data_IF_595236172269
#
_entry.id   IF_595236172269
#
_cell.length_a   1.000
_cell.length_b   1.000
_cell.length_c   1.000
_cell.angle_alpha   90.00
_cell.angle_beta   90.00
_cell.angle_gamma   90.00
#
_symmetry.space_group_name_H-M   'P 1'
#
loop_
_entity.id
_entity.type
_entity.pdbx_description
1 polymer ?
#
# COMPACT_ATOMS: atom_id res chain seq x y z
N UNK A 1 30.04 -31.12 38.80
CA UNK A 1 29.79 -32.49 39.99
C UNK A 1 31.01 -32.96 40.36
N UNK A 2 31.75 -31.47 41.66
CA UNK A 2 33.19 -32.20 41.76
C UNK A 2 32.95 -32.43 42.96
N UNK A 3 33.35 -33.67 43.74
CA UNK A 3 32.92 -34.97 44.56
C UNK A 3 33.93 -34.07 45.82
N UNK A 4 32.68 -33.51 47.07
CA UNK A 4 33.52 -33.25 48.24
C UNK A 4 34.40 -34.35 48.89
N UNK A 5 36.24 -34.29 48.69
CA UNK A 5 36.44 -35.39 49.19
C UNK A 5 36.54 -34.78 51.26
N UNK A 6 35.95 -35.85 51.81
CA UNK A 6 35.41 -35.92 53.01
C UNK A 6 37.08 -36.65 53.39
N UNK A 7 37.50 -35.51 54.70
CA UNK A 7 38.64 -36.16 55.28
C UNK A 7 38.18 -37.10 56.39
N UNK A 8 38.74 -38.44 55.77
CA UNK A 8 38.02 -39.53 57.67
C UNK A 8 39.38 -39.07 58.33
N UNK A 9 38.75 -38.83 59.40
CA UNK A 9 39.51 -38.62 60.92
C UNK A 9 38.92 -39.82 61.21
N UNK A 10 40.48 -41.18 60.96
CA UNK A 10 40.52 -42.37 61.70
C UNK A 10 40.75 -41.80 63.17
N UNK A 11 39.78 -42.19 64.10
CA UNK A 11 39.95 -42.23 65.87
C UNK A 11 41.53 -42.84 65.51
N UNK A 12 42.69 -42.15 66.35
CA UNK A 12 43.47 -43.12 66.95
C UNK A 12 43.39 -43.52 68.38
N UNK A 13 42.32 -44.07 68.82
CA UNK A 13 41.82 -44.63 70.22
C UNK A 13 42.68 -45.85 69.81
N UNK A 14 43.20 -46.23 69.95
CA UNK A 14 43.68 -47.57 70.20
C UNK A 14 45.04 -48.25 70.35
N UNK A 15 45.94 -47.91 71.22
CA UNK A 15 46.77 -48.75 72.24
C UNK A 15 47.38 -47.93 73.85
N UNK A 16 46.69 -48.43 74.28
CA UNK A 16 47.09 -48.72 75.49
C UNK A 16 48.23 -49.49 75.85
N UNK A 17 49.50 -48.73 76.32
CA UNK A 17 50.48 -49.43 76.56
C UNK A 17 51.72 -49.24 76.93
N UNK A 18 51.81 -49.63 78.20
CA UNK A 18 52.94 -48.85 79.84
C UNK A 18 54.44 -48.84 78.92
N UNK A 19 54.43 -47.77 79.05
CA UNK A 19 56.04 -47.44 79.51
C UNK A 19 56.17 -46.00 79.69
N UNK A 20 56.57 -45.97 81.16
CA UNK A 20 57.26 -44.38 81.86
C UNK A 20 58.62 -44.30 81.24
N UNK A 21 58.99 -43.62 80.18
CA UNK A 21 60.08 -43.21 79.82
C UNK A 21 60.05 -41.76 78.19
N UNK A 22 59.80 -41.29 78.32
CA UNK A 22 60.21 -40.12 77.17
C UNK A 22 58.75 -39.05 76.61
N UNK A 23 58.10 -38.80 78.05
CA UNK A 23 56.82 -38.16 77.75
C UNK A 23 57.16 -36.86 77.11
N UNK A 24 58.57 -36.21 77.51
CA UNK A 24 59.02 -34.99 76.47
C UNK A 24 59.18 -34.71 75.30
N UNK A 25 59.87 -35.98 74.65
CA UNK A 25 60.30 -36.23 73.64
C UNK A 25 59.45 -36.54 72.84
N UNK A 26 57.95 -37.34 72.80
CA UNK A 26 57.36 -37.44 72.02
C UNK A 26 56.18 -36.06 71.89
N UNK A 27 55.96 -35.15 72.95
CA UNK A 27 55.30 -34.44 73.30
C UNK A 27 55.98 -32.99 72.38
N UNK A 28 57.32 -33.29 72.29
CA UNK A 28 58.01 -32.65 71.12
C UNK A 28 57.69 -32.81 69.82
N UNK A 29 57.79 -33.77 69.54
CA UNK A 29 57.66 -34.83 68.47
C UNK A 29 56.33 -34.15 67.42
N UNK A 30 55.18 -34.74 68.75
CA UNK A 30 53.74 -34.40 68.08
C UNK A 30 53.75 -32.85 67.86
N UNK A 31 54.47 -31.64 68.64
CA UNK A 31 54.35 -30.58 68.55
C UNK A 31 54.88 -29.81 66.73
N UNK A 32 56.13 -30.71 66.99
CA UNK A 32 56.47 -30.43 64.97
C UNK A 32 55.82 -30.95 64.26
N UNK A 33 55.09 -31.98 63.97
CA UNK A 33 54.58 -32.73 63.18
C UNK A 33 52.99 -31.85 63.05
N UNK A 34 52.69 -31.47 64.25
CA UNK A 34 51.40 -30.46 63.82
C UNK A 34 51.85 -29.07 63.06
N UNK A 35 52.64 -28.82 63.18
CA UNK A 35 53.53 -27.39 63.08
C UNK A 35 53.63 -27.49 61.39
N UNK A 36 54.16 -28.82 61.14
CA UNK A 36 54.38 -28.96 59.77
C UNK A 36 53.02 -29.34 59.01
N UNK A 37 52.42 -30.12 59.44
CA UNK A 37 50.89 -30.43 59.33
C UNK A 37 50.27 -29.06 58.82
N UNK A 38 50.19 -27.70 60.01
CA UNK A 38 49.66 -26.70 59.20
C UNK A 38 50.45 -25.68 58.59
N UNK A 39 51.64 -26.36 58.10
CA UNK A 39 52.13 -25.53 57.33
C UNK A 39 51.65 -26.19 55.78
N UNK A 40 51.98 -27.35 55.57
CA UNK A 40 51.75 -28.25 54.41
C UNK A 40 49.74 -27.78 54.31
N UNK A 41 49.46 -27.42 55.00
CA UNK A 41 47.85 -27.33 54.77
C UNK A 41 47.84 -25.83 54.65
N UNK A 42 48.31 -24.68 55.05
CA UNK A 42 48.50 -23.14 54.41
C UNK A 42 49.18 -23.64 52.94
N UNK A 43 50.44 -23.92 52.52
CA UNK A 43 50.81 -24.24 51.30
C UNK A 43 49.65 -24.64 50.42
N UNK A 44 49.36 -25.91 50.91
CA UNK A 44 47.95 -26.57 49.91
C UNK A 44 46.78 -25.30 49.56
N UNK A 45 46.28 -24.84 50.16
CA UNK A 45 45.68 -23.53 50.33
C UNK A 45 46.27 -22.44 49.52
N UNK A 46 47.25 -22.30 49.86
CA UNK A 46 47.95 -21.34 48.74
C UNK A 46 48.31 -21.84 47.41
N UNK A 47 48.60 -22.78 47.37
CA UNK A 47 48.73 -23.49 45.77
C UNK A 47 47.28 -24.07 44.63
N UNK A 48 45.92 -24.20 46.01
CA UNK A 48 44.55 -24.01 45.43
C UNK A 48 44.01 -22.67 45.21
N UNK A 49 44.47 -21.72 45.73
CA UNK A 49 44.62 -20.07 45.38
C UNK A 49 44.86 -20.14 44.10
N UNK A 50 46.34 -20.07 44.09
CA UNK A 50 46.92 -19.76 42.97
C UNK A 50 46.47 -20.38 41.76
N UNK A 51 45.98 -22.26 41.92
CA UNK A 51 45.03 -22.74 40.84
C UNK A 51 44.14 -21.93 40.23
N UNK A 52 43.12 -21.51 41.21
CA UNK A 52 41.85 -20.96 40.66
C UNK A 52 42.10 -19.56 40.31
N UNK A 53 43.16 -18.84 40.85
CA UNK A 53 43.61 -17.36 40.31
C UNK A 53 44.24 -17.82 38.49
N UNK A 54 45.12 -18.74 38.33
CA UNK A 54 45.15 -18.64 37.23
C UNK A 54 44.28 -19.91 36.17
N UNK A 55 43.38 -20.94 36.41
CA UNK A 55 41.98 -20.88 35.97
C UNK A 55 41.31 -19.56 35.83
N UNK A 56 40.98 -18.53 36.55
CA UNK A 56 40.26 -17.21 36.11
C UNK A 56 40.89 -16.78 34.97
N UNK A 57 42.24 -16.36 35.14
CA UNK A 57 42.97 -16.09 33.84
C UNK A 57 43.06 -16.61 32.88
N UNK A 58 43.11 -17.89 32.83
CA UNK A 58 43.15 -18.61 31.11
C UNK A 58 41.42 -18.72 30.77
N UNK A 59 40.29 -18.66 31.95
CA UNK A 59 39.24 -18.10 31.48
C UNK A 59 38.88 -16.65 30.12
N UNK A 60 39.44 -15.88 31.14
CA UNK A 60 39.53 -14.40 31.02
C UNK A 60 40.33 -14.36 29.68
N UNK A 61 41.48 -15.22 29.01
CA UNK A 61 42.25 -15.07 28.58
C UNK A 61 41.58 -15.49 27.09
N UNK A 62 40.55 -16.43 27.04
CA UNK A 62 40.14 -17.74 26.37
C UNK A 62 38.82 -16.61 25.70
N UNK A 63 37.95 -15.78 26.73
CA UNK A 63 37.05 -15.01 26.44
C UNK A 63 37.37 -14.11 25.55
N UNK A 64 39.01 -13.35 25.59
CA UNK A 64 39.11 -12.00 24.74
C UNK A 64 39.81 -12.22 23.82
N UNK A 65 40.59 -13.95 23.55
CA UNK A 65 40.64 -14.29 22.18
C UNK A 65 39.55 -14.83 21.23
N UNK A 66 38.29 -15.20 22.19
CA UNK A 66 36.79 -15.42 21.12
C UNK A 66 36.41 -13.77 20.95
N UNK A 67 36.85 -13.32 21.51
CA UNK A 67 36.23 -12.19 21.04
C UNK A 67 37.19 -11.18 20.02
N UNK A 68 38.14 -11.34 19.67
CA UNK A 68 39.29 -10.38 18.86
C UNK A 68 38.99 -11.78 18.06
N UNK A 69 38.86 -12.99 17.86
CA UNK A 69 38.62 -13.78 16.76
C UNK A 69 37.16 -13.63 16.15
N UNK A 70 35.42 -12.84 16.84
CA UNK A 70 35.06 -12.48 16.45
C UNK A 70 34.84 -11.40 15.52
N UNK A 71 35.93 -10.06 15.78
CA UNK A 71 36.05 -9.88 15.75
C UNK A 71 37.11 -9.22 14.25
N UNK A 72 38.09 -10.57 14.09
CA UNK A 72 38.67 -10.41 12.81
C UNK A 72 37.96 -10.92 11.89
N UNK A 73 37.05 -11.60 12.02
CA UNK A 73 36.10 -11.83 10.95
C UNK A 73 34.99 -11.34 10.33
N UNK A 74 34.52 -10.34 11.69
CA UNK A 74 33.86 -9.29 10.80
C UNK A 74 34.56 -8.24 10.36
N UNK A 75 36.04 -8.08 10.63
CA UNK A 75 36.90 -7.46 9.80
C UNK A 75 37.31 -7.77 8.51
N UNK A 76 37.63 -9.01 8.13
CA UNK A 76 37.29 -10.38 6.97
C UNK A 76 36.34 -9.94 5.79
N UNK A 77 34.76 -9.51 6.85
CA UNK A 77 33.85 -9.83 6.16
C UNK A 77 33.43 -8.01 5.23
N UNK A 78 33.84 -7.85 6.14
CA UNK A 78 33.72 -5.98 6.01
C UNK A 78 35.15 -5.58 4.87
N UNK A 79 36.22 -6.47 4.83
CA UNK A 79 37.51 -6.22 3.37
C UNK A 79 36.89 -7.18 2.78
N UNK A 80 35.96 -8.03 2.45
CA UNK A 80 35.55 -8.73 0.96
C UNK A 80 34.23 -7.83 0.42
N UNK A 81 33.58 -7.73 1.41
CA UNK A 81 32.49 -6.54 0.99
C UNK A 81 32.78 -5.30 0.27
N UNK A 82 34.38 -4.60 0.87
CA UNK A 82 34.69 -3.55 -0.25
C UNK A 82 35.16 -4.10 -1.00
N UNK A 83 35.98 -4.87 -0.97
CA UNK A 83 36.76 -5.53 -1.98
C UNK A 83 35.39 -6.15 -3.43
N UNK A 84 34.61 -6.49 -3.13
CA UNK A 84 33.68 -6.92 -3.61
C UNK A 84 33.04 -5.73 -4.63
N UNK A 85 32.77 -4.49 -3.71
CA UNK A 85 32.15 -3.24 -4.14
C UNK A 85 33.30 -2.50 -5.13
N UNK A 86 34.81 -2.63 -4.80
CA UNK A 86 35.63 -1.77 -5.96
C UNK A 86 35.71 -2.35 -6.54
N UNK A 87 35.25 -3.68 -6.88
CA UNK A 87 35.59 -4.71 -8.57
C UNK A 87 34.31 -3.69 -9.12
N UNK A 88 33.29 -3.79 -8.15
CA UNK A 88 31.95 -3.56 -9.17
C UNK A 88 31.85 -2.37 -9.98
N UNK A 89 32.81 -1.28 -9.24
CA UNK A 89 33.06 0.36 -9.14
C UNK A 89 33.84 0.19 -10.42
N UNK A 90 34.92 -1.06 -10.85
CA UNK A 90 35.74 -1.36 -11.73
C UNK A 90 35.56 -1.11 -12.82
N UNK A 91 34.50 -2.52 -12.66
CA UNK A 91 33.82 -2.70 -13.86
C UNK A 91 32.77 -1.89 -14.22
N UNK A 92 31.94 -1.01 -13.37
CA UNK A 92 31.23 0.15 -14.36
C UNK A 92 31.78 1.12 -15.19
N UNK A 93 32.93 1.55 -14.18
CA UNK A 93 34.03 2.66 -14.85
C UNK A 93 34.53 1.81 -15.87
N UNK A 94 35.12 1.07 -15.82
CA UNK A 94 35.32 0.50 -17.59
C UNK A 94 34.17 0.25 -18.42
N UNK A 95 33.39 0.27 -17.79
CA UNK A 95 32.17 0.31 -19.14
C UNK A 95 31.89 1.56 -19.02
N UNK A 96 32.10 2.72 -18.35
CA UNK A 96 31.58 3.88 -18.75
C UNK A 96 33.01 4.41 -19.53
N UNK A 97 34.10 3.84 -19.51
CA UNK A 97 34.82 4.28 -20.25
C UNK A 97 35.13 3.51 -20.66
N UNK A 98 34.85 2.80 -21.79
CA UNK A 98 34.86 2.21 -23.17
C UNK A 98 33.28 2.58 -23.56
N UNK A 99 32.47 3.07 -23.52
CA UNK A 99 31.52 3.57 -24.21
C UNK A 99 32.49 4.91 -24.80
N UNK A 100 32.01 5.64 -25.97
CA UNK A 100 32.18 6.42 -27.14
C UNK A 100 32.37 7.62 -26.51
N UNK A 101 34.08 7.98 -26.12
CA UNK A 101 34.54 9.07 -25.55
C UNK A 101 34.02 10.30 -25.45
N UNK A 102 33.58 11.40 -23.95
CA UNK A 102 33.19 12.41 -24.42
C UNK A 102 31.64 12.30 -23.07
N UNK A 103 32.01 12.45 -22.28
CA UNK A 103 30.88 12.68 -21.18
C UNK A 103 31.55 14.25 -20.99
N UNK A 104 30.68 15.38 -21.84
CA UNK A 104 30.02 16.51 -21.43
C UNK A 104 28.90 16.38 -21.91
N UNK A 105 27.53 16.67 -21.27
CA UNK A 105 26.77 16.61 -21.38
C UNK A 105 26.29 16.24 -22.12
N UNK A 106 25.43 15.09 -23.33
CA UNK A 106 24.27 15.05 -24.13
C UNK A 106 22.99 15.55 -23.51
N UNK A 107 22.71 16.96 -23.01
CA UNK A 107 21.80 17.34 -23.43
C UNK A 107 21.41 17.57 -24.74
N UNK A 108 20.32 18.21 -24.68
CA UNK A 108 19.49 18.54 -25.90
C UNK A 108 20.16 19.65 -26.86
N UNK A 109 21.63 19.95 -26.94
CA UNK A 109 21.75 20.94 -27.47
C UNK A 109 23.09 19.94 -28.35
N UNK A 110 23.61 18.67 -28.09
CA UNK A 110 23.99 17.86 -29.07
C UNK A 110 23.38 17.79 -30.40
N UNK A 111 22.16 17.22 -30.02
CA UNK A 111 20.99 16.94 -31.08
C UNK A 111 20.90 18.50 -32.04
N UNK A 112 21.01 19.56 -31.41
CA UNK A 112 20.67 21.02 -32.30
C UNK A 112 22.36 21.21 -33.07
N UNK A 113 22.89 20.75 -31.89
CA UNK A 113 24.45 21.03 -32.79
C UNK A 113 25.04 20.06 -34.52
N UNK A 114 24.32 18.85 -34.18
CA UNK A 114 24.37 17.66 -34.95
C UNK A 114 23.49 18.42 -36.03
N UNK A 115 21.93 18.73 -35.97
CA UNK A 115 21.16 19.13 -36.93
C UNK A 115 21.68 20.35 -37.51
N UNK A 116 22.69 21.47 -36.71
CA UNK A 116 23.14 22.59 -37.53
C UNK A 116 24.30 22.01 -38.44
N UNK A 117 24.80 21.52 -38.24
CA UNK A 117 25.98 20.90 -38.97
C UNK A 117 25.45 20.06 -39.89
N UNK A 118 24.27 19.78 -40.56
CA UNK A 118 23.42 18.60 -41.30
C UNK A 118 23.29 20.04 -42.78
N UNK A 119 23.76 20.84 -42.65
CA UNK A 119 23.58 21.88 -43.67
C UNK A 119 23.96 21.15 -45.11
N UNK A 120 23.36 21.55 -46.26
CA UNK A 120 23.16 20.56 -47.42
C UNK A 120 24.24 20.65 -48.19
N UNK A 121 25.58 19.87 -47.95
CA UNK A 121 26.00 19.55 -49.55
C UNK A 121 26.77 17.96 -49.33
N UNK A 122 25.65 17.62 -50.51
CA UNK A 122 26.00 15.84 -51.09
C UNK A 122 25.89 14.74 -49.80
N UNK A 123 25.74 14.19 -48.22
CA UNK A 123 25.67 13.59 -47.37
C UNK A 123 24.78 12.89 -46.65
N UNK A 124 23.30 13.29 -47.57
CA UNK A 124 21.87 12.93 -46.96
C UNK A 124 21.96 11.54 -46.43
N UNK A 125 22.71 9.75 -46.94
CA UNK A 125 22.14 9.53 -45.92
C UNK A 125 22.81 9.07 -45.02
N UNK A 126 24.52 9.53 -44.40
CA UNK A 126 24.97 9.46 -43.77
C UNK A 126 24.92 10.30 -42.39
N UNK A 127 24.32 11.32 -42.92
CA UNK A 127 23.17 12.19 -41.70
C UNK A 127 22.23 11.13 -40.72
N UNK A 128 21.62 10.84 -41.71
CA UNK A 128 20.30 10.33 -41.33
C UNK A 128 20.46 8.76 -40.55
N UNK A 129 21.70 7.44 -40.90
CA UNK A 129 22.31 6.94 -40.12
C UNK A 129 22.75 6.92 -38.39
N UNK A 130 23.78 8.58 -38.96
CA UNK A 130 24.11 9.02 -37.83
C UNK A 130 23.44 9.33 -36.25
N UNK A 131 22.55 10.29 -37.05
CA UNK A 131 21.08 9.92 -35.81
C UNK A 131 19.97 9.24 -35.63
N UNK A 132 20.02 8.55 -36.50
CA UNK A 132 19.53 6.87 -36.24
C UNK A 132 20.29 6.63 -35.18
N UNK A 133 21.52 6.41 -35.02
CA UNK A 133 22.50 5.48 -34.41
C UNK A 133 22.37 6.59 -32.49
N UNK A 134 22.56 7.57 -32.48
CA UNK A 134 22.46 8.59 -31.75
C UNK A 134 21.38 8.15 -30.67
N UNK A 135 20.19 8.57 -31.55
CA UNK A 135 18.90 7.93 -30.65
C UNK A 135 18.91 6.49 -30.42
N UNK A 136 19.16 5.51 -31.17
CA UNK A 136 19.33 3.93 -30.79
C UNK A 136 19.97 4.30 -29.41
N UNK A 137 21.20 4.67 -28.98
CA UNK A 137 22.25 5.04 -27.72
C UNK A 137 21.25 5.65 -26.54
N UNK A 138 20.08 6.50 -27.33
CA UNK A 138 19.92 7.22 -26.00
C UNK A 138 18.62 6.40 -25.38
N UNK A 139 17.91 5.86 -26.43
CA UNK A 139 16.71 4.95 -26.28
C UNK A 139 17.47 3.71 -25.17
N UNK A 140 18.34 3.20 -25.77
CA UNK A 140 19.32 2.20 -24.82
C UNK A 140 19.63 2.53 -23.27
N UNK A 141 20.35 3.73 -23.09
CA UNK A 141 20.30 4.86 -21.97
C UNK A 141 19.27 4.63 -21.23
N UNK A 142 17.88 5.05 -21.75
CA UNK A 142 16.55 4.67 -21.10
C UNK A 142 15.75 3.56 -20.85
N UNK A 143 16.46 2.72 -21.47
CA UNK A 143 15.81 1.07 -21.09
C UNK A 143 16.46 1.06 -19.71
N UNK A 144 18.12 1.01 -20.10
CA UNK A 144 18.93 0.61 -18.52
C UNK A 144 18.62 1.36 -16.82
N UNK A 145 18.23 2.87 -17.46
CA UNK A 145 17.56 3.25 -16.29
C UNK A 145 16.58 2.77 -16.18
N UNK A 146 15.61 3.22 -16.91
CA UNK A 146 14.20 1.99 -16.70
C UNK A 146 14.53 0.61 -15.62
N UNK A 147 15.24 -0.08 -16.32
CA UNK A 147 15.44 -1.61 -15.88
C UNK A 147 15.62 -1.07 -14.40
N UNK A 148 16.78 -0.25 -14.02
CA UNK A 148 17.37 0.14 -12.63
C UNK A 148 16.48 0.68 -12.31
N UNK A 149 15.73 1.76 -12.15
CA UNK A 149 14.26 1.87 -11.77
C UNK A 149 13.44 0.90 -11.13
N UNK A 150 12.91 0.19 -12.27
CA UNK A 150 11.75 -1.11 -11.75
C UNK A 150 12.70 -1.72 -10.64
N UNK A 151 13.63 -2.17 -11.16
CA UNK A 151 14.81 -3.31 -10.06
C UNK A 151 14.85 -2.59 -8.40
N UNK A 152 15.21 -1.24 -8.63
CA UNK A 152 14.80 -0.46 -7.21
C UNK A 152 13.74 -0.41 -6.47
N UNK A 153 12.23 0.04 -7.32
CA UNK A 153 11.10 -0.24 -7.16
C UNK A 153 10.52 -1.43 -6.66
N UNK A 154 11.51 -2.78 -7.07
CA UNK A 154 10.73 -4.21 -6.76
C UNK A 154 11.43 -4.23 -5.12
N UNK A 155 12.85 -4.03 -5.05
CA UNK A 155 13.43 -4.37 -3.78
C UNK A 155 12.64 -3.11 -2.99
N UNK A 156 11.99 -1.93 -3.36
CA UNK A 156 11.28 -1.24 -1.99
C UNK A 156 10.39 -1.69 -1.96
N UNK A 157 9.23 -2.18 -2.92
CA UNK A 157 8.11 -3.08 -2.42
C UNK A 157 8.42 -4.41 -1.63
N UNK A 158 9.80 -5.08 -1.33
CA UNK A 158 9.80 -6.09 -0.98
C UNK A 158 10.45 -5.87 0.56
N UNK A 159 10.93 -4.69 0.44
CA UNK A 159 11.19 -4.21 2.08
C UNK A 159 9.71 -3.82 2.82
N UNK A 160 9.00 -2.92 2.05
CA UNK A 160 7.60 -2.67 2.70
C UNK A 160 6.93 -3.70 3.12
N UNK A 161 6.70 -4.92 2.22
CA UNK A 161 6.17 -6.07 2.65
C UNK A 161 6.63 -6.67 3.55
N UNK A 162 8.25 -7.01 3.68
CA UNK A 162 8.68 -7.22 5.27
C UNK A 162 8.44 -6.59 6.27
N UNK A 163 8.56 -5.27 6.11
CA UNK A 163 7.95 -4.37 7.38
C UNK A 163 6.50 -4.72 7.69
N UNK A 164 5.75 -4.82 6.66
CA UNK A 164 4.39 -4.99 6.91
C UNK A 164 3.97 -6.73 7.60
N UNK A 165 5.25 -6.96 7.77
CA UNK A 165 5.04 -8.70 8.43
C UNK A 165 5.71 -8.24 9.88
N UNK A 166 6.65 -7.50 9.60
CA UNK A 166 7.47 -7.43 11.19
C UNK A 166 6.27 -6.93 12.03
N UNK A 167 5.45 -5.41 11.21
CA UNK A 167 4.72 -5.39 11.92
C UNK A 167 3.26 -5.69 12.56
N UNK A 168 2.64 -6.52 11.66
CA UNK A 168 1.84 -8.14 11.85
C UNK A 168 2.49 -9.16 13.16
N UNK A 169 4.00 -9.43 13.10
CA UNK A 169 4.04 -10.12 13.88
C UNK A 169 4.63 -9.65 15.36
N UNK A 170 4.89 -7.92 15.70
CA UNK A 170 5.02 -7.27 16.37
C UNK A 170 3.54 -7.04 17.31
N UNK A 171 2.85 -6.74 16.51
CA UNK A 171 1.22 -6.30 16.89
C UNK A 171 0.37 -8.09 17.07
N UNK A 172 0.97 -8.63 17.07
CA UNK A 172 0.52 -10.10 17.63
C UNK A 172 1.43 -10.49 19.02
N UNK A 173 2.80 -10.12 19.02
CA UNK A 173 3.35 -10.04 20.30
C UNK A 173 3.17 -9.40 21.65
N UNK A 174 2.76 -8.17 21.13
CA UNK A 174 2.60 -7.44 21.77
C UNK A 174 0.96 -7.49 22.61
N UNK A 175 0.03 -8.22 21.73
CA UNK A 175 -1.36 -8.57 22.39
C UNK A 175 -0.86 -9.84 23.13
N UNK A 176 0.19 -10.95 23.04
CA UNK A 176 0.36 -11.90 23.67
C UNK A 176 0.73 -11.41 25.36
N UNK A 177 1.39 -10.37 24.93
CA UNK A 177 2.57 -10.03 26.36
C UNK A 177 1.23 -9.63 27.49
N UNK A 178 0.50 -9.13 25.94
CA UNK A 178 -0.97 -8.17 27.67
C UNK A 178 -1.63 -9.41 28.12
N UNK A 179 -1.83 -10.14 27.32
CA UNK A 179 -2.50 -11.33 27.68
C UNK A 179 -2.07 -12.14 28.81
N UNK A 180 -0.50 -12.36 28.90
CA UNK A 180 0.47 -12.92 30.34
C UNK A 180 0.12 -12.06 31.30
N UNK A 181 0.43 -10.58 30.89
CA UNK A 181 0.09 -9.70 31.88
C UNK A 181 -1.14 -9.71 32.64
N UNK A 182 -2.17 -9.84 31.83
CA UNK A 182 -3.72 -10.08 32.60
C UNK A 182 -3.78 -11.20 33.22
N UNK A 183 -3.46 -11.78 32.65
CA UNK A 183 -3.08 -13.42 33.41
C UNK A 183 -2.55 -13.50 34.54
N UNK A 184 -1.81 -12.80 34.64
CA UNK A 184 -0.91 -12.86 36.04
C UNK A 184 -1.42 -11.84 36.91
N UNK A 185 -2.35 -10.84 36.13
CA UNK A 185 -3.05 -10.18 37.29
C UNK A 185 -4.26 -10.90 38.03
N UNK A 186 -4.95 -11.92 37.42
CA UNK A 186 -5.59 -12.59 37.52
C UNK A 186 -5.38 -13.56 38.31
N UNK A 187 -3.74 -14.08 38.33
CA UNK A 187 -3.39 -14.88 39.38
C UNK A 187 -3.67 -14.24 40.81
N UNK A 188 -2.62 -13.26 40.50
CA UNK A 188 -2.73 -11.86 41.84
C UNK A 188 -3.67 -11.50 42.99
N UNK A 189 -5.20 -11.89 43.11
CA UNK A 189 -5.76 -11.02 43.90
C UNK A 189 -5.77 -10.98 45.24
N UNK A 190 -4.80 -12.03 45.34
CA UNK A 190 -4.58 -12.46 46.75
C UNK A 190 -3.68 -11.37 47.82
N UNK A 191 -2.65 -11.28 46.83
CA UNK A 191 -1.19 -10.16 47.32
C UNK A 191 -1.92 -8.77 47.38
N UNK A 192 -3.13 -8.48 47.01
CA UNK A 192 -3.41 -7.02 46.73
C UNK A 192 -3.96 -6.85 48.05
N UNK A 193 -4.74 -7.41 48.80
CA UNK A 193 -4.81 -6.74 50.55
C UNK A 193 -3.73 -6.65 51.29
N UNK A 194 -2.43 -7.05 50.83
CA UNK A 194 -1.69 -7.06 52.36
C UNK A 194 -0.48 -6.19 51.95
N UNK A 195 -0.92 -5.27 50.70
CA UNK A 195 0.31 -4.51 50.04
C UNK A 195 -0.06 -3.19 50.13
N UNK A 196 -0.11 -2.27 51.05
CA UNK A 196 -0.89 -1.01 50.68
C UNK A 196 0.08 0.29 50.50
N UNK A 197 1.41 -0.05 50.87
CA UNK A 197 2.51 0.94 50.42
C UNK A 197 3.68 0.73 49.00
N UNK A 198 2.99 -0.57 48.18
CA UNK A 198 4.31 -0.32 46.97
C UNK A 198 3.54 -0.11 45.80
N UNK A 199 4.25 1.26 45.31
CA UNK A 199 3.63 1.99 44.16
C UNK A 199 2.92 1.12 43.08
N UNK A 200 1.32 1.33 42.63
CA UNK A 200 0.47 1.14 42.28
C UNK A 200 0.90 1.26 40.47
N UNK A 201 1.97 -0.52 40.22
CA UNK A 201 2.12 -0.59 39.67
C UNK A 201 0.82 -1.36 38.29
N UNK A 202 -0.04 -1.49 39.17
CA UNK A 202 -1.67 -1.83 38.33
C UNK A 202 -2.13 -0.74 38.05
N UNK A 203 -2.34 0.10 38.32
CA UNK A 203 -2.88 1.72 37.25
C UNK A 203 -1.91 1.81 36.40
N UNK A 204 -0.90 1.71 36.44
CA UNK A 204 0.27 1.92 35.72
C UNK A 204 0.66 1.56 33.81
N UNK A 205 -0.37 0.10 33.72
CA UNK A 205 -0.09 -0.21 32.64
C UNK A 205 -2.03 0.28 31.69
N UNK A 206 -2.86 -0.08 32.15
CA UNK A 206 -4.13 0.22 31.54
C UNK A 206 -4.22 2.16 31.54
N UNK A 207 -2.91 2.93 32.14
CA UNK A 207 -2.70 4.45 31.69
C UNK A 207 -1.61 4.50 30.93
N UNK A 208 -1.16 3.42 30.25
CA UNK A 208 -0.17 3.86 29.48
C UNK A 208 -0.52 3.90 27.60
N UNK A 209 -0.10 4.68 26.82
CA UNK A 209 -0.50 5.40 25.88
C UNK A 209 -0.53 4.04 24.78
N UNK A 210 -1.65 4.10 23.83
CA UNK A 210 -1.55 2.70 23.43
C UNK A 210 -2.06 1.00 23.87
N UNK A 211 -2.41 1.12 25.01
CA UNK A 211 -2.47 0.54 25.62
C UNK A 211 -4.23 -0.13 25.83
N UNK A 212 -4.83 0.64 25.18
CA UNK A 212 -6.44 1.16 24.92
C UNK A 212 -6.47 0.09 23.32
N UNK A 213 -5.67 0.06 22.56
CA UNK A 213 -5.24 -0.86 21.06
C UNK A 213 -4.92 -2.14 21.27
N UNK A 214 -3.95 -2.64 22.35
CA UNK A 214 -4.13 -4.18 22.56
C UNK A 214 -4.69 -4.37 23.39
N UNK A 215 -5.89 -3.65 24.82
CA UNK A 215 -6.79 -4.40 25.51
C UNK A 215 -8.03 -4.51 24.36
N UNK A 216 -8.57 -3.70 23.47
CA UNK A 216 -9.58 -3.58 22.04
C UNK A 216 -9.28 -5.08 21.26
N UNK A 217 -8.07 -5.45 20.97
CA UNK A 217 -7.21 -6.46 19.97
C UNK A 217 -7.55 -7.45 20.87
N UNK A 218 -7.00 -7.98 22.53
CA UNK A 218 -7.27 -8.80 23.26
C UNK A 218 -8.89 -9.32 23.50
N UNK A 219 -9.91 -8.38 23.44
CA UNK A 219 -11.21 -8.85 24.17
C UNK A 219 -12.08 -9.40 22.66
N UNK A 220 -11.49 -8.68 21.62
CA UNK A 220 -11.90 -9.25 20.20
C UNK A 220 -11.69 -10.43 19.95
N UNK A 221 -9.89 -10.96 20.31
CA UNK A 221 -9.28 -12.13 20.10
C UNK A 221 -9.96 -12.97 21.19
N UNK A 222 -10.24 -12.87 22.62
CA UNK A 222 -10.82 -14.08 23.53
C UNK A 222 -12.52 -13.99 23.36
N UNK A 223 -12.87 -12.80 22.32
CA UNK A 223 -14.63 -13.29 22.47
C UNK A 223 -15.02 -14.26 21.80
N UNK A 224 -15.92 -15.55 21.85
CA UNK A 224 -16.24 -16.70 21.39
C UNK A 224 -17.39 -16.45 20.57
N UNK A 225 -17.83 -15.00 20.87
CA UNK A 225 -18.69 -14.58 19.76
C UNK A 225 -18.41 -14.05 18.65
N UNK A 226 -17.40 -13.49 18.80
CA UNK A 226 -16.18 -12.30 17.68
C UNK A 226 -16.10 -13.91 16.48
N UNK A 227 -15.53 -14.60 16.73
CA UNK A 227 -14.87 -15.74 16.21
C UNK A 227 -15.89 -16.31 15.59
N UNK A 228 -17.01 -17.24 16.41
CA UNK A 228 -18.19 -17.72 15.85
C UNK A 228 -18.95 -16.76 15.26
N UNK A 229 -19.29 -15.73 15.20
CA UNK A 229 -19.90 -14.71 14.04
C UNK A 229 -19.30 -14.46 12.43
N UNK A 230 -17.86 -14.50 12.83
CA UNK A 230 -16.67 -14.46 11.52
C UNK A 230 -16.91 -15.49 11.02
N UNK A 231 -16.73 -16.92 11.72
CA UNK A 231 -17.18 -17.79 10.85
C UNK A 231 -18.08 -18.21 10.46
N UNK A 232 -19.40 -17.88 10.90
CA UNK A 232 -20.98 -18.21 10.50
C UNK A 232 -21.32 -17.34 9.05
N UNK A 233 -20.21 -16.32 9.22
CA UNK A 233 -20.38 -15.09 8.29
C UNK A 233 -19.55 -15.80 6.86
N UNK A 234 -18.41 -16.23 7.21
CA UNK A 234 -17.53 -17.12 6.22
C UNK A 234 -18.28 -18.19 5.81
N UNK A 235 -19.16 -19.08 6.29
CA UNK A 235 -19.52 -20.09 5.91
C UNK A 235 -21.26 -19.53 5.20
N UNK A 236 -21.89 -18.62 5.63
CA UNK A 236 -22.81 -17.98 4.65
C UNK A 236 -22.55 -17.70 3.48
N UNK A 237 -21.11 -17.02 3.07
CA UNK A 237 -20.35 -16.89 2.26
C UNK A 237 -19.85 -17.56 1.27
N UNK A 238 -19.87 -18.70 2.11
CA UNK A 238 -19.21 -19.99 1.31
C UNK A 238 -20.37 -20.96 1.13
N UNK A 239 -21.58 -20.50 1.58
CA UNK A 239 -23.01 -21.31 0.94
C UNK A 239 -23.65 -20.43 -0.30
N UNK A 240 -23.34 -19.23 -0.32
CA UNK A 240 -23.70 -18.30 -1.65
C UNK A 240 -23.26 -18.96 -2.93
N UNK A 241 -24.10 -19.03 -4.03
CA UNK A 241 -23.79 -19.26 -5.39
C UNK A 241 -22.56 -18.27 -5.44
N UNK A 242 -21.77 -18.16 -6.89
CA UNK A 242 -20.64 -17.49 -7.14
C UNK A 242 -21.33 -16.37 -7.69
N UNK A 243 -22.39 -15.96 -8.14
CA UNK A 243 -23.18 -14.74 -8.76
C UNK A 243 -23.74 -14.05 -7.90
N UNK A 244 -24.35 -14.95 -6.75
CA UNK A 244 -24.96 -14.02 -5.69
C UNK A 244 -23.49 -13.17 -4.72
N UNK A 245 -22.38 -14.01 -4.71
CA UNK A 245 -20.95 -13.60 -3.97
C UNK A 245 -20.43 -12.26 -4.98
N UNK A 246 -20.55 -12.26 -5.91
CA UNK A 246 -19.98 -11.14 -7.04
C UNK A 246 -21.30 -9.70 -7.18
N UNK A 247 -22.74 -10.27 -6.54
CA UNK A 247 -23.54 -9.18 -6.78
C UNK A 247 -23.42 -8.46 -4.83
N UNK A 248 -23.31 -9.23 -3.80
CA UNK A 248 -22.83 -9.04 -2.85
C UNK A 248 -22.21 -7.82 -2.51
N UNK A 249 -21.03 -8.34 -3.40
CA UNK A 249 -19.27 -7.77 -3.61
C UNK A 249 -19.84 -6.11 -4.34
N UNK A 250 -20.64 -6.08 -5.50
CA UNK A 250 -20.86 -4.96 -6.01
C UNK A 250 -21.61 -4.76 -5.18
N UNK A 251 -22.64 -4.69 -4.99
CA UNK A 251 -23.82 -4.07 -3.94
C UNK A 251 -23.02 -3.39 -2.93
N UNK A 252 -22.34 -3.97 -2.24
CA UNK A 252 -21.13 -3.22 -1.00
C UNK A 252 -20.45 -2.44 -1.71
N UNK A 253 -19.74 -2.72 -2.96
CA UNK A 253 -18.67 -1.62 -3.33
C UNK A 253 -19.55 -0.45 -3.59
N UNK A 254 -20.82 -0.36 -4.10
CA UNK A 254 -21.34 0.66 -4.38
C UNK A 254 -21.82 1.41 -3.18
N UNK A 255 -22.11 0.50 -2.20
CA UNK A 255 -22.60 1.51 -1.04
C UNK A 255 -21.43 1.46 0.14
N UNK A 256 -20.60 0.63 0.32
CA UNK A 256 -19.64 1.07 1.15
C UNK A 256 -18.84 2.19 0.53
N UNK A 257 -18.26 2.39 -0.63
CA UNK A 257 -17.21 3.32 -1.17
C UNK A 257 -17.83 4.97 -0.82
N UNK A 258 -17.25 5.43 -0.69
CA UNK A 258 -17.35 6.94 -0.28
C UNK A 258 -17.65 7.85 -1.79
N UNK A 259 -16.91 7.40 -2.60
CA UNK A 259 -16.57 8.06 -3.93
C UNK A 259 -17.91 7.18 -4.94
N UNK A 260 -18.42 5.99 -4.84
CA UNK A 260 -19.35 5.08 -5.44
C UNK A 260 -20.82 5.91 -5.03
N UNK A 261 -20.81 6.78 -3.74
CA UNK A 261 -22.13 7.98 -3.12
C UNK A 261 -21.79 8.46 -4.21
N UNK A 262 -20.46 9.57 -3.91
CA UNK A 262 -20.80 10.84 -4.67
C UNK A 262 -20.97 10.59 -6.09
N UNK A 263 -20.97 9.47 -6.70
CA UNK A 263 -21.30 9.46 -8.43
C UNK A 263 -22.01 8.71 -8.63
N UNK A 264 -23.18 8.60 -8.10
CA UNK A 264 -24.60 7.59 -7.59
C UNK A 264 -25.55 9.40 -7.63
N UNK A 265 -25.02 10.03 -6.75
CA UNK A 265 -25.42 11.12 -6.67
C UNK A 265 -25.33 12.60 -7.92
N UNK A 266 -24.18 12.64 -8.24
CA UNK A 266 -23.88 13.36 -9.81
C UNK A 266 -24.68 12.84 -10.98
N UNK A 267 -24.66 11.24 -10.73
CA UNK A 267 -25.37 10.51 -11.76
C UNK A 267 -27.34 10.82 -11.80
N UNK A 268 -27.88 10.69 -10.58
CA UNK A 268 -28.86 10.84 -10.30
C UNK A 268 -29.25 12.79 -10.76
N UNK A 269 -28.68 13.16 -10.62
CA UNK A 269 -28.24 15.15 -10.97
C UNK A 269 -28.31 15.15 -12.77
N UNK A 270 -27.68 14.63 -13.13
CA UNK A 270 -27.34 14.65 -14.41
C UNK A 270 -28.67 13.41 -15.22
N UNK A 271 -29.27 12.68 -14.78
CA UNK A 271 -30.21 12.06 -15.29
C UNK A 271 -31.45 13.04 -15.72
N UNK A 272 -31.58 13.75 -14.56
CA UNK A 272 -32.63 15.08 -13.76
C UNK A 272 -32.21 15.85 -15.28
N UNK A 273 -31.24 16.38 -14.99
CA UNK A 273 -31.09 17.84 -15.95
C UNK A 273 -31.48 16.94 -17.50
N UNK A 274 -30.98 15.68 -18.10
CA UNK A 274 -31.14 15.05 -18.94
C UNK A 274 -32.83 15.47 -19.42
N UNK A 275 -33.65 14.42 -18.45
CA UNK A 275 -35.11 14.61 -18.42
C UNK A 275 -35.28 15.71 -18.58
N UNK A 276 -35.20 16.88 -17.90
CA UNK A 276 -35.54 18.38 -17.80
C UNK A 276 -35.35 18.82 -19.71
N UNK A 277 -34.19 18.38 -19.57
CA UNK A 277 -33.61 19.45 -21.26
C UNK A 277 -34.74 18.58 -22.29
N UNK A 278 -34.89 17.44 -22.05
CA UNK A 278 -35.89 16.70 -23.00
C UNK A 278 -37.41 17.33 -23.12
N UNK A 279 -37.59 17.40 -21.93
CA UNK A 279 -39.26 17.77 -21.84
C UNK A 279 -39.02 19.12 -22.24
N UNK A 280 -38.17 19.77 -21.89
CA UNK A 280 -37.97 21.60 -22.57
C UNK A 280 -37.89 21.72 -23.92
N UNK A 281 -36.79 20.48 -24.58
CA UNK A 281 -36.83 20.70 -25.91
C UNK A 281 -38.42 20.11 -26.67
N UNK A 282 -39.19 19.36 -26.11
CA UNK A 282 -40.43 18.94 -26.39
C UNK A 282 -41.17 19.53 -26.69
N UNK A 283 -41.38 20.82 -25.02
CA UNK A 283 -42.35 21.25 -25.13
C UNK A 283 -41.92 22.70 -26.58
N UNK A 284 -40.90 23.20 -26.46
CA UNK A 284 -40.67 24.31 -27.24
C UNK A 284 -40.70 23.89 -28.77
N UNK A 285 -40.54 22.75 -29.06
CA UNK A 285 -40.51 22.39 -30.45
C UNK A 285 -42.14 22.25 -30.44
N UNK A 286 -43.21 22.08 -29.57
CA UNK A 286 -44.62 22.12 -29.79
C UNK A 286 -44.76 23.42 -29.88
N UNK A 287 -44.23 24.07 -28.94
CA UNK A 287 -44.90 25.35 -28.94
C UNK A 287 -44.82 26.16 -30.45
N UNK A 288 -43.84 25.92 -31.05
CA UNK A 288 -42.60 26.63 -32.16
C UNK A 288 -44.22 25.73 -33.22
N UNK A 289 -44.35 24.73 -33.22
CA UNK A 289 -45.28 24.06 -34.45
C UNK A 289 -46.35 24.41 -34.47
N UNK A 290 -46.95 24.39 -33.02
CA UNK A 290 -48.51 25.37 -33.00
C UNK A 290 -48.19 26.84 -33.16
N UNK A 291 -47.17 27.55 -33.23
CA UNK A 291 -47.55 28.84 -33.52
C UNK A 291 -47.15 28.79 -35.54
N UNK A 292 -46.44 28.05 -35.87
CA UNK A 292 -46.02 27.87 -37.61
C UNK A 292 -47.71 27.78 -38.11
N UNK A 293 -48.53 26.64 -37.20
CA UNK A 293 -49.37 26.38 -37.78
C UNK A 293 -50.11 26.50 -37.57
N UNK A 294 -50.85 27.83 -36.57
CA UNK A 294 -51.58 28.66 -36.18
C UNK A 294 -50.72 29.45 -37.55
N UNK A 295 -50.12 30.35 -37.52
CA UNK A 295 -49.71 31.00 -38.69
C UNK A 295 -49.39 30.97 -40.09
N UNK A 296 -50.05 29.38 -40.26
CA UNK A 296 -49.77 29.36 -41.61
C UNK A 296 -51.40 28.95 -42.27
N UNK A 297 -52.24 28.75 -41.27
CA UNK A 297 -53.51 29.18 -41.00
C UNK A 297 -54.44 30.47 -41.41
N UNK A 298 -53.77 31.23 -40.85
CA UNK A 298 -54.33 32.94 -40.85
C UNK A 298 -54.15 33.07 -42.44
N UNK A 299 -52.79 32.89 -43.01
CA UNK A 299 -52.44 34.11 -43.96
C UNK A 299 -53.05 33.29 -45.39
N UNK A 300 -53.17 32.61 -45.91
CA UNK A 300 -54.35 31.83 -46.63
C UNK A 300 -55.32 32.33 -46.31
N UNK A 301 -56.18 32.90 -45.37
CA UNK A 301 -58.01 32.87 -45.09
C UNK A 301 -57.89 34.12 -45.46
N UNK A 302 -57.18 35.38 -45.01
CA UNK A 302 -56.85 36.45 -44.99
C UNK A 302 -56.64 36.75 -46.56
N UNK A 303 -56.01 36.34 -47.01
CA UNK A 303 -55.59 37.04 -48.97
C UNK A 303 -57.07 36.09 -49.73
N UNK A 304 -57.40 35.31 -49.36
CA UNK A 304 -58.69 34.94 -50.31
C UNK A 304 -59.94 35.76 -49.97
N UNK A 305 -60.03 36.20 -48.98
CA UNK A 305 -60.93 37.37 -48.53
C UNK A 305 -61.23 38.60 -48.72
N UNK A 306 -59.75 38.53 -48.69
CA UNK A 306 -59.41 40.36 -49.65
C UNK A 306 -59.61 39.93 -51.21
N UNK A 307 -59.16 38.96 -51.52
CA UNK A 307 -59.33 38.86 -53.13
C UNK A 307 -60.85 38.38 -53.54
N UNK A 308 -61.65 38.18 -53.02
CA UNK A 308 -63.52 37.48 -52.68
C UNK A 308 -63.45 39.32 -52.82
N UNK A 309 -62.87 40.14 -51.61
CA UNK A 309 -63.70 41.55 -51.11
C UNK A 309 -63.34 42.09 -52.31
N UNK A 310 -62.12 42.20 -53.21
CA UNK A 310 -62.17 43.15 -54.56
C UNK A 310 -62.38 42.79 -55.83
N UNK A 311 -63.04 41.38 -55.71
CA UNK A 311 -64.09 40.77 -56.84
C UNK A 311 -65.43 41.10 -56.77
N UNK A 312 -65.97 41.23 -55.31
CA UNK A 312 -67.07 42.38 -55.42
C UNK A 312 -67.29 43.33 -55.72
N UNK A 313 -66.61 44.44 -55.18
CA UNK A 313 -65.91 45.42 -55.46
C UNK A 313 -66.15 46.11 -56.68
N UNK A 314 -65.37 44.67 -57.44
CA UNK A 314 -65.46 44.92 -58.66
C UNK A 314 -66.62 44.86 -59.87
N UNK A 315 -67.67 44.67 -59.35
CA UNK A 315 -68.96 45.28 -60.13
C UNK A 315 -69.32 43.75 -61.36
N UNK A 316 -69.54 42.89 -61.42
CA UNK A 316 -69.60 42.10 -61.80
C UNK A 316 -70.56 41.16 -61.40
N UNK A 317 -72.07 41.06 -61.85
CA UNK A 317 -73.36 39.82 -61.40
C UNK A 317 -72.79 38.83 -62.41
N UNK A 318 -72.53 37.81 -61.73
CA UNK A 318 -72.23 36.55 -61.80
C UNK A 318 -72.92 35.86 -61.45
N UNK A 319 -73.70 34.86 -61.99
CA UNK A 319 -74.98 34.23 -61.77
C UNK A 319 -74.65 32.89 -61.23
N UNK A 320 -75.71 32.22 -60.42
CA UNK A 320 -74.80 31.08 -58.77
C UNK A 320 -74.06 30.18 -59.86
N UNK A 321 -74.69 29.87 -60.83
CA UNK A 321 -73.45 28.46 -61.37
C UNK A 321 -72.11 28.89 -61.59
N UNK A 322 -72.18 30.53 -61.69
CA UNK A 322 -70.43 30.39 -62.14
C UNK A 322 -69.67 30.81 -60.88
N UNK A 323 -70.39 31.52 -59.86
CA UNK A 323 -70.23 30.93 -58.27
C UNK A 323 -69.80 29.68 -57.81
N UNK A 324 -70.24 28.68 -57.91
CA UNK A 324 -70.27 27.36 -57.68
C UNK A 324 -68.95 27.24 -58.34
N UNK A 325 -69.07 27.49 -59.52
CA UNK A 325 -67.76 26.41 -60.03
C UNK A 325 -66.65 27.66 -59.67
N UNK A 326 -66.44 28.68 -59.38
CA UNK A 326 -65.35 29.35 -58.96
C UNK A 326 -65.13 29.13 -57.37
N UNK A 327 -66.17 28.58 -56.51
CA UNK A 327 -66.08 27.61 -54.85
C UNK A 327 -65.21 26.39 -55.06
N UNK A 328 -65.87 25.87 -55.98
CA UNK A 328 -65.39 24.29 -56.27
C UNK A 328 -63.70 24.47 -56.59
N UNK A 329 -63.01 25.24 -57.50
CA UNK A 329 -62.26 25.56 -58.31
C UNK A 329 -61.07 26.16 -56.72
N UNK A 330 -61.52 27.11 -56.12
CA UNK A 330 -61.10 27.18 -54.83
C UNK A 330 -60.92 26.27 -53.62
N UNK A 331 -61.80 25.37 -53.74
CA UNK A 331 -61.64 24.64 -52.61
C UNK A 331 -60.75 23.28 -53.33
N UNK A 332 -60.84 22.86 -54.57
CA UNK A 332 -58.93 22.23 -55.27
C UNK A 332 -58.34 23.03 -55.05
N UNK A 333 -58.09 24.33 -55.21
CA UNK A 333 -56.54 25.20 -55.12
C UNK A 333 -56.06 24.85 -53.37
N UNK A 334 -57.31 24.97 -52.50
CA UNK A 334 -56.66 25.34 -51.04
C UNK A 334 -56.69 23.39 -50.56
N UNK A 335 -57.09 22.44 -51.21
CA UNK A 335 -56.71 21.39 -50.91
C UNK A 335 -54.84 20.83 -51.27
N UNK A 336 -54.68 21.53 -52.69
CA UNK A 336 -53.80 21.45 -52.97
C UNK A 336 -51.94 22.29 -52.25
N UNK A 337 -52.81 23.18 -51.81
CA UNK A 337 -51.98 24.09 -51.13
C UNK A 337 -51.85 23.14 -49.89
N UNK A 338 -52.59 22.64 -49.18
CA UNK A 338 -52.87 22.07 -47.32
C UNK A 338 -51.74 21.05 -48.12
N UNK A 339 -51.71 19.94 -49.26
CA UNK A 339 -51.25 18.91 -49.44
C UNK A 339 -49.61 19.76 -49.42
N UNK A 340 -49.14 20.93 -49.89
CA UNK A 340 -47.87 21.18 -50.67
C UNK A 340 -47.54 22.08 -48.87
N UNK A 341 -48.09 22.54 -48.34
CA UNK A 341 -48.03 22.77 -47.06
C UNK A 341 -47.55 21.21 -45.89
N UNK A 342 -48.24 20.49 -46.03
CA UNK A 342 -48.06 18.89 -45.31
C UNK A 342 -46.56 18.39 -45.34
N UNK A 343 -46.41 18.81 -47.34
CA UNK A 343 -45.21 18.28 -47.92
C UNK A 343 -44.07 18.98 -47.55
N UNK A 344 -44.04 20.77 -47.37
CA UNK A 344 -43.16 21.03 -46.72
C UNK A 344 -42.61 21.30 -45.28
N UNK A 345 -43.19 20.81 -44.11
CA UNK A 345 -43.40 20.82 -43.05
C UNK A 345 -42.50 19.37 -42.76
N UNK A 346 -42.77 18.13 -43.42
CA UNK A 346 -42.46 16.74 -43.25
C UNK A 346 -41.33 17.04 -44.13
N UNK A 347 -40.56 17.36 -44.95
CA UNK A 347 -39.06 17.86 -45.51
C UNK A 347 -38.53 18.60 -44.84
N UNK A 348 -38.47 19.66 -43.83
CA UNK A 348 -38.27 20.45 -43.20
C UNK A 348 -38.10 19.68 -41.88
N UNK A 349 -39.05 19.01 -41.28
CA UNK A 349 -38.65 18.00 -40.54
C UNK A 349 -37.68 17.14 -40.49
N UNK A 350 -37.11 16.45 -41.80
CA UNK A 350 -36.99 15.49 -42.28
C UNK A 350 -35.17 16.04 -42.77
N UNK A 351 -34.79 17.07 -42.98
CA UNK A 351 -33.50 17.75 -43.08
C UNK A 351 -33.31 18.82 -42.51
N UNK A 352 -33.56 18.04 -41.13
CA UNK A 352 -31.74 18.71 -40.17
C UNK A 352 -31.66 17.55 -39.74
N UNK A 353 -30.33 17.25 -40.56
CA UNK A 353 -28.91 15.93 -40.05
C UNK A 353 -28.46 16.82 -38.85
N UNK A 354 -28.03 16.12 -37.34
CA UNK A 354 -27.74 16.94 -36.38
C UNK A 354 -26.45 17.81 -36.91
N UNK A 355 -27.38 19.23 -35.96
CA UNK A 355 -26.75 20.58 -35.47
C UNK A 355 -26.99 20.47 -33.86
N UNK A 356 -26.12 19.65 -33.40
CA UNK A 356 -25.44 20.28 -31.93
C UNK A 356 -23.83 19.08 -31.61
#
# INVERSE_FOLDING_TARGET
>A
VLQAVEYNMLDADLLEGDSMRDDAEEGEFAGEMHRLEEMLMQKNKQLEKRLAEANRQMDGKTEELKLLQSREKMLDTKVQEQAAQIKAMEVDISRASQGPAGSEGFGSDHLCALLEKASPSDGEVTATDSLASAVAQQRDRFRQANVALEGENAVLKKRIASYESDVRTLRSDNVKMYEKIKFLESYKPSLATQRSHAVDVEASIDSMPNIDRYKNAYEESINPFTVFNQRQRALRRDKMDMAERVLLEASQFFLGHAVARKFLFFYMVIMHFLVFSTLYNFTHTHEKCKKLGAQALDLPTQKAAQKLVQAAVAGKGMSVHANAAALEAAAEAAKLQASKVSKRVLLEAWQRPGDK
#
